data_IF_530356854142
#
_entry.id   IF_530356854142
#
_cell.length_a   1.000
_cell.length_b   1.000
_cell.length_c   1.000
_cell.angle_alpha   90.00
_cell.angle_beta   90.00
_cell.angle_gamma   90.00
#
_symmetry.space_group_name_H-M   'P 1'
#
loop_
_entity.id
_entity.type
_entity.pdbx_description
1 polymer ?
#
# COMPACT_ATOMS: atom_id res chain seq x y z
N UNK A 1 -3.80 17.29 -1.68
CA UNK A 1 -2.59 18.00 -2.16
C UNK A 1 -1.80 16.49 -2.11
N UNK A 2 -1.83 15.56 -3.46
CA UNK A 2 -1.60 14.69 -3.94
C UNK A 2 0.05 14.24 -4.17
N UNK A 3 0.36 12.83 -3.39
CA UNK A 3 1.59 12.37 -3.53
C UNK A 3 1.41 11.52 -3.82
N UNK A 4 2.57 11.12 -4.76
CA UNK A 4 2.58 9.50 -5.29
C UNK A 4 4.01 9.38 -4.47
N UNK A 5 3.65 8.00 -4.31
CA UNK A 5 4.38 6.94 -3.62
C UNK A 5 4.91 5.54 -4.39
N UNK A 6 5.63 5.17 -3.72
CA UNK A 6 6.49 4.20 -4.41
C UNK A 6 7.03 2.99 -3.44
N UNK A 7 6.05 1.93 -3.03
CA UNK A 7 6.16 0.66 -2.56
C UNK A 7 6.54 -0.55 -3.19
N UNK A 8 7.82 -1.34 -2.42
CA UNK A 8 8.28 -2.17 -3.50
C UNK A 8 7.60 -3.62 -2.95
N UNK A 9 7.53 -4.29 -3.42
CA UNK A 9 7.25 -5.72 -3.42
C UNK A 9 7.16 -6.53 -1.73
N UNK A 10 8.73 -5.97 -1.74
CA UNK A 10 9.03 -6.94 -0.39
C UNK A 10 8.10 -6.23 0.99
N UNK A 11 7.50 -4.77 0.68
CA UNK A 11 6.60 -4.24 1.45
C UNK A 11 4.77 -3.85 1.52
N UNK A 12 4.72 -5.64 0.87
CA UNK A 12 3.50 -5.36 0.45
C UNK A 12 2.07 -5.55 1.47
N UNK A 13 2.59 -5.30 2.72
CA UNK A 13 2.33 -5.54 4.10
C UNK A 13 2.12 -3.71 4.12
N UNK A 14 2.49 -2.80 3.90
CA UNK A 14 2.47 -1.47 3.64
C UNK A 14 1.26 -0.69 2.35
N UNK A 15 1.72 -1.84 1.11
CA UNK A 15 0.98 -1.98 0.09
C UNK A 15 -0.63 -1.70 0.46
N UNK A 16 -0.65 -3.35 1.11
CA UNK A 16 -2.40 -3.35 1.51
C UNK A 16 -2.57 -2.67 2.50
N UNK A 17 -2.01 -2.20 3.68
CA UNK A 17 -2.29 -1.22 4.63
C UNK A 17 -2.94 0.37 4.10
N UNK A 18 -2.07 1.37 2.97
CA UNK A 18 -2.03 2.18 1.90
C UNK A 18 -3.64 1.79 1.37
N UNK A 19 -3.41 1.07 0.39
CA UNK A 19 -5.12 0.82 -0.19
C UNK A 19 -6.33 0.25 0.90
N UNK A 20 -5.84 -0.07 2.11
CA UNK A 20 -7.29 0.09 2.75
C UNK A 20 -7.61 0.82 3.71
N UNK A 21 -6.80 2.17 3.55
CA UNK A 21 -6.87 3.13 4.33
C UNK A 21 -6.95 4.70 3.10
N UNK A 22 -7.31 4.14 2.08
CA UNK A 22 -7.59 5.12 0.98
C UNK A 22 -6.66 5.71 -0.18
N UNK A 23 -5.41 4.83 0.08
CA UNK A 23 -4.48 5.03 -0.72
C UNK A 23 -5.08 4.39 -2.60
N UNK A 24 -5.14 5.10 -3.35
CA UNK A 24 -5.27 4.54 -4.94
C UNK A 24 -3.81 3.83 -5.30
N UNK A 25 -4.12 2.48 -5.87
CA UNK A 25 -3.02 2.18 -6.28
C UNK A 25 -2.85 2.12 -7.75
N UNK A 26 -2.34 2.99 -8.83
CA UNK A 26 -2.24 3.37 -10.00
C UNK A 26 -1.64 2.12 -10.86
N UNK A 27 -0.27 1.62 -10.63
CA UNK A 27 0.57 0.87 -10.87
C UNK A 27 1.30 -0.09 -10.52
N UNK A 28 1.28 -1.25 -11.23
CA UNK A 28 2.03 -2.34 -10.54
C UNK A 28 3.28 -2.83 -11.39
N UNK A 29 4.15 -2.19 -11.44
CA UNK A 29 5.32 -2.69 -12.20
C UNK A 29 6.97 -2.55 -11.52
N UNK A 30 7.52 -3.86 -12.02
CA UNK A 30 8.74 -4.11 -12.16
C UNK A 30 9.05 -4.72 -10.30
N UNK A 31 8.25 -5.33 -10.08
CA UNK A 31 8.02 -5.26 -8.20
C UNK A 31 7.92 -4.22 -7.64
N UNK A 32 7.32 -3.27 -8.16
CA UNK A 32 7.20 -2.09 -7.26
C UNK A 32 5.28 -1.43 -7.47
N UNK A 33 4.95 -0.98 -6.35
CA UNK A 33 3.27 -0.50 -6.36
C UNK A 33 3.43 0.83 -6.73
N UNK A 34 2.57 1.22 -7.55
CA UNK A 34 2.64 3.10 -7.15
C UNK A 34 1.36 3.55 -6.37
N UNK A 35 1.11 4.31 -5.54
CA UNK A 35 0.32 4.71 -5.28
C UNK A 35 0.01 6.39 -5.85
N UNK A 36 -1.35 6.57 -5.59
CA UNK A 36 -1.32 8.40 -5.69
C UNK A 36 -2.36 8.48 -4.07
N UNK A 37 -1.55 9.11 -3.01
CA UNK A 37 -2.26 9.77 -1.70
C UNK A 37 -2.39 10.92 -1.40
N UNK A 38 -3.09 11.57 -0.98
CA UNK A 38 -3.01 12.57 -0.35
C UNK A 38 -2.37 12.83 1.09
N UNK A 39 -1.84 11.55 1.52
CA UNK A 39 -0.96 11.56 2.93
C UNK A 39 0.13 10.70 2.08
N UNK A 40 1.56 11.74 2.57
CA UNK A 40 2.86 11.35 2.39
C UNK A 40 3.38 10.20 2.63
N UNK A 41 4.23 9.13 2.12
CA UNK A 41 4.54 7.75 2.39
C UNK A 41 5.38 7.71 4.34
N UNK A 42 5.94 8.98 4.26
CA UNK A 42 6.46 8.52 6.07
C UNK A 42 4.99 8.44 6.92
N UNK A 43 4.08 9.13 6.78
CA UNK A 43 3.00 9.24 7.70
C UNK A 43 2.80 7.44 7.29
N UNK A 44 2.56 6.67 6.07
CA UNK A 44 1.93 5.68 6.19
C UNK A 44 2.74 4.86 6.68
N UNK A 45 3.90 4.71 6.82
CA UNK A 45 4.89 4.09 7.51
C UNK A 45 5.00 3.87 8.87
N UNK A 46 4.61 5.28 9.60
CA UNK A 46 4.09 5.18 11.24
C UNK A 46 2.81 4.89 11.51
N UNK A 47 1.91 4.93 10.93
CA UNK A 47 0.76 4.54 10.98
C UNK A 47 0.43 3.11 11.04
N UNK A 48 1.42 2.31 9.96
CA UNK A 48 1.30 0.99 9.87
C UNK A 48 1.84 0.48 11.15
N UNK A 49 2.21 0.37 11.69
CA UNK A 49 3.00 -0.16 13.55
C UNK A 49 2.06 -0.56 13.75
N UNK A 50 0.61 0.21 13.91
CA UNK A 50 -0.45 -0.15 14.96
C UNK A 50 -2.03 -0.34 14.41
N UNK A 51 -2.22 -0.41 13.13
CA UNK A 51 -3.04 -0.60 12.55
C UNK A 51 -3.71 -1.89 12.03
N UNK A 52 -5.32 -2.60 12.46
CA UNK A 52 -6.00 -3.41 12.00
C UNK A 52 -5.90 -4.12 11.10
N UNK A 53 -5.53 -5.79 11.41
CA UNK A 53 -4.81 -6.79 10.52
C UNK A 53 -6.10 -7.06 9.78
N UNK A 54 -7.00 -7.06 9.92
CA UNK A 54 -8.49 -7.92 9.01
C UNK A 54 -8.78 -7.32 7.88
N UNK A 55 -8.70 -5.76 7.90
CA UNK A 55 -9.11 -5.10 6.23
C UNK A 55 -7.44 -5.19 5.84
N UNK A 56 -6.29 -5.20 6.40
CA UNK A 56 -5.06 -4.94 5.77
C UNK A 56 -4.96 -6.45 5.14
N UNK A 57 -5.43 -7.72 5.95
CA UNK A 57 -5.06 -9.09 5.40
C UNK A 57 -5.89 -9.12 3.60
N UNK A 58 -7.37 -8.32 3.93
CA UNK A 58 -8.13 -8.87 2.69
C UNK A 58 -6.87 -8.00 1.56
N UNK A 59 -7.12 -6.49 1.60
CA UNK A 59 -6.21 -6.41 0.27
C UNK A 59 -4.88 -6.57 0.39
N UNK A 60 -3.54 -7.43 1.21
CA UNK A 60 -2.96 -8.06 1.19
C UNK A 60 -3.21 -9.41 -0.05
N UNK A 61 -4.38 -10.07 0.53
CA UNK A 61 -4.12 -11.30 -0.41
C UNK A 61 -4.80 -11.13 -2.46
N UNK A 62 -5.35 -9.45 -2.06
CA UNK A 62 -5.70 -8.89 -3.56
C UNK A 62 -4.29 -8.67 -3.95
N UNK A 63 -3.67 -7.97 -3.63
CA UNK A 63 -2.27 -7.69 -4.01
C UNK A 63 -1.45 -8.50 -4.11
N UNK A 64 -1.40 -9.47 -3.51
CA UNK A 64 -0.50 -11.22 -3.83
C UNK A 64 -1.13 -11.78 -5.12
N UNK A 65 -2.52 -11.78 -5.54
CA UNK A 65 -2.61 -12.05 -7.28
C UNK A 65 -1.94 -11.54 -7.91
N UNK A 66 -1.24 -9.82 -7.71
CA UNK A 66 -0.61 -8.93 -8.91
C UNK A 66 0.81 -9.62 -8.84
N UNK A 67 1.22 -10.30 -8.00
CA UNK A 67 2.75 -10.76 -7.71
C UNK A 67 3.16 -12.36 -7.90
N UNK A 68 2.01 -12.92 -8.50
CA UNK A 68 2.07 -14.49 -8.81
C UNK A 68 2.02 -14.20 -10.45
#
# INVERSE_FOLDING_TARGET
MTFDIVVAKRDIHLAAYMKAHGAKLTEYRDGKFYFTSDTPESDWRVKHAGSDALRVDQELLVLRRFVV
#
